data_IF_645816291933
#
_entry.id   IF_645816291933
#
_cell.length_a   1.000
_cell.length_b   1.000
_cell.length_c   1.000
_cell.angle_alpha   90.00
_cell.angle_beta   90.00
_cell.angle_gamma   90.00
#
_symmetry.space_group_name_H-M   'P 1'
#
loop_
_entity.id
_entity.type
_entity.pdbx_description
1 polymer ?
#
# COMPACT_ATOMS: atom_id res chain seq x y z
N UNK A 1 -5.21 -21.14 2.61
CA UNK A 1 -4.11 -20.80 2.73
C UNK A 1 -3.39 -19.50 2.57
N UNK A 2 -3.85 -18.49 3.62
CA UNK A 2 -3.50 -16.78 3.03
C UNK A 2 -1.44 -17.13 3.13
N UNK A 3 -1.53 -16.71 1.82
CA UNK A 3 -0.07 -16.25 1.84
C UNK A 3 0.53 -15.07 2.20
N UNK A 4 1.00 -15.31 3.04
CA UNK A 4 1.07 -14.05 4.21
C UNK A 4 2.62 -14.07 3.23
N UNK A 5 2.45 -12.52 2.39
CA UNK A 5 3.21 -11.69 1.85
C UNK A 5 4.27 -11.64 3.57
N UNK A 6 5.60 -12.12 3.40
CA UNK A 6 6.84 -11.24 3.92
C UNK A 6 6.87 -10.00 3.61
N UNK A 7 6.29 -8.90 3.98
CA UNK A 7 6.29 -7.66 3.74
C UNK A 7 7.67 -6.66 4.59
N UNK A 8 8.83 -6.72 3.86
CA UNK A 8 10.00 -6.04 4.14
C UNK A 8 9.44 -5.04 4.44
N UNK A 9 9.51 -4.27 5.15
CA UNK A 9 9.23 -2.92 5.78
C UNK A 9 10.48 -2.01 5.86
N UNK A 10 11.28 -3.02 6.17
CA UNK A 10 12.75 -2.40 6.43
C UNK A 10 13.51 -1.97 4.84
N UNK A 11 13.32 -2.84 3.91
CA UNK A 11 13.53 -2.30 2.84
C UNK A 11 12.39 -1.39 2.00
N UNK A 12 10.90 -1.89 1.77
CA UNK A 12 9.91 -1.60 1.16
C UNK A 12 8.95 -0.41 2.18
N UNK A 13 8.55 0.25 1.38
CA UNK A 13 7.23 0.73 1.88
C UNK A 13 6.26 0.50 1.10
N UNK A 14 5.22 0.09 1.78
CA UNK A 14 3.92 -0.47 0.91
C UNK A 14 2.73 0.70 1.24
N UNK A 15 1.86 0.87 0.23
CA UNK A 15 1.02 2.02 0.10
C UNK A 15 -0.48 1.43 -0.22
N UNK A 16 -1.11 1.71 0.26
CA UNK A 16 -2.76 0.73 -0.15
C UNK A 16 -3.18 1.99 -1.02
N UNK A 17 -3.86 1.82 -2.23
CA UNK A 17 -4.49 2.98 -2.71
C UNK A 17 -6.04 2.20 -2.92
N UNK A 18 -7.23 3.39 -2.14
CA UNK A 18 -8.28 2.62 -2.57
C UNK A 18 -9.12 3.45 -3.67
N UNK A 19 -9.57 2.83 -4.05
CA UNK A 19 -10.08 3.03 -5.54
C UNK A 19 -11.14 3.50 -5.84
N UNK A 20 -11.78 4.04 -6.68
CA UNK A 20 -13.39 4.01 -6.76
C UNK A 20 -13.77 2.60 -7.56
N UNK A 21 -14.91 2.31 -7.32
CA UNK A 21 -15.40 0.77 -8.21
C UNK A 21 -15.03 0.81 -10.18
N UNK A 22 -15.58 2.36 -10.52
CA UNK A 22 -15.43 2.19 -11.61
C UNK A 22 -13.67 2.47 -12.68
N UNK A 23 -12.84 2.07 -11.69
CA UNK A 23 -11.25 2.24 -11.76
C UNK A 23 -10.73 1.22 -12.64
N UNK A 24 -11.11 0.84 -13.74
CA UNK A 24 -10.79 0.02 -15.02
C UNK A 24 -9.09 -0.63 -15.04
N UNK A 25 -8.45 0.27 -14.57
CA UNK A 25 -6.68 0.09 -15.11
C UNK A 25 -5.71 0.12 -13.58
N UNK A 26 -6.03 -0.76 -12.93
CA UNK A 26 -4.85 -0.71 -11.85
C UNK A 26 -4.00 -0.63 -12.42
N UNK A 27 -3.11 -1.19 -13.68
CA UNK A 27 -2.13 -1.00 -14.35
C UNK A 27 -1.23 0.38 -13.92
N UNK A 28 -2.22 1.45 -14.11
CA UNK A 28 -1.60 2.88 -14.55
C UNK A 28 -1.78 3.52 -12.80
N UNK A 29 -1.85 2.73 -11.71
CA UNK A 29 -1.09 3.13 -10.59
C UNK A 29 0.20 2.99 -10.35
N UNK A 30 0.95 2.14 -11.22
CA UNK A 30 2.48 2.21 -11.48
C UNK A 30 3.37 3.22 -12.22
N UNK A 31 2.72 4.30 -11.65
CA UNK A 31 3.23 5.98 -12.45
C UNK A 31 4.95 5.94 -12.18
N UNK A 32 5.60 5.08 -11.71
CA UNK A 32 7.06 5.69 -11.27
C UNK A 32 7.84 4.13 -12.08
N UNK A 33 8.53 3.64 -12.31
CA UNK A 33 9.60 2.72 -12.39
C UNK A 33 10.04 2.11 -11.18
N UNK A 34 10.28 3.14 -9.79
CA UNK A 34 10.24 2.78 -8.56
C UNK A 34 9.56 1.82 -7.82
N UNK A 35 7.79 2.34 -8.62
CA UNK A 35 6.64 1.89 -8.05
C UNK A 35 6.38 0.30 -8.27
N UNK A 36 6.18 -0.59 -7.87
CA UNK A 36 5.65 -1.61 -8.34
C UNK A 36 4.61 -2.22 -7.44
N UNK A 37 3.64 -2.67 -8.84
CA UNK A 37 2.09 -3.04 -8.24
C UNK A 37 2.26 -4.34 -7.92
N UNK A 38 1.45 -4.94 -6.94
CA UNK A 38 1.31 -5.97 -5.97
C UNK A 38 0.03 -6.67 -6.90
N UNK A 39 -0.38 -5.91 -6.71
CA UNK A 39 -1.92 -6.33 -6.87
C UNK A 39 -3.22 -5.90 -6.27
N UNK A 40 -4.27 -6.56 -5.16
CA UNK A 40 -5.15 -6.50 -4.29
C UNK A 40 -4.86 -6.69 -3.16
N UNK A 41 -5.40 -6.06 -1.60
CA UNK A 41 -5.41 -6.14 -0.78
C UNK A 41 -6.27 -6.90 -0.31
N UNK A 42 -6.19 -8.58 -0.40
CA UNK A 42 -6.62 -9.62 0.30
C UNK A 42 -8.01 -9.71 -0.73
N UNK A 43 -9.48 -9.58 0.04
CA UNK A 43 -10.61 -9.70 -0.78
C UNK A 43 -11.31 -8.27 -1.36
N UNK A 44 -10.39 -7.39 -1.13
CA UNK A 44 -10.79 -6.46 -1.59
C UNK A 44 -10.60 -5.62 -2.96
N UNK A 45 -11.19 -5.72 -3.85
CA UNK A 45 -11.30 -5.00 -5.29
C UNK A 45 -10.49 -3.70 -5.68
N UNK A 46 -11.38 -3.32 -4.61
CA UNK A 46 -11.02 -1.46 -4.66
C UNK A 46 -9.61 -0.88 -4.22
N UNK A 47 -9.17 -1.88 -3.26
CA UNK A 47 -7.95 -1.52 -2.66
C UNK A 47 -6.56 -2.10 -3.39
N UNK A 48 -5.68 -1.42 -4.05
CA UNK A 48 -4.53 -1.92 -4.67
C UNK A 48 -3.51 -1.65 -4.11
N UNK A 49 -2.18 -2.59 -3.79
CA UNK A 49 -1.34 -2.63 -3.13
C UNK A 49 -0.07 -2.42 -4.04
N UNK A 50 0.69 -1.35 -3.43
CA UNK A 50 1.69 -0.78 -4.30
C UNK A 50 3.25 -1.10 -3.17
N UNK A 51 3.97 -1.59 -3.78
CA UNK A 51 5.45 -0.91 -3.29
C UNK A 51 6.55 -1.08 -3.59
N UNK A 52 7.39 0.26 -2.91
CA UNK A 52 8.36 1.26 -3.38
C UNK A 52 9.34 0.94 -1.76
N UNK A 53 11.03 1.09 -2.89
CA UNK A 53 12.00 0.64 -2.29
C UNK A 53 11.89 2.13 -1.03
N UNK A 54 12.76 2.10 0.16
CA UNK A 54 12.48 3.15 1.14
C UNK A 54 13.28 3.95 0.57
N UNK A 55 14.66 3.44 0.13
CA UNK A 55 16.00 4.76 -0.39
C UNK A 55 15.13 6.04 -1.64
N UNK A 56 14.49 5.11 -2.36
CA UNK A 56 13.96 5.94 -3.59
C UNK A 56 12.54 6.79 -2.73
N UNK A 57 12.16 5.75 -1.75
CA UNK A 57 10.36 6.30 -1.19
C UNK A 57 10.59 7.89 -1.02
N UNK A 58 11.73 8.06 -0.14
CA UNK A 58 11.75 9.69 0.78
C UNK A 58 11.81 10.61 -0.84
N UNK A 59 12.44 10.49 -1.55
CA UNK A 59 12.25 11.33 -2.52
C UNK A 59 11.13 11.55 -3.60
N UNK A 60 10.53 10.53 -3.48
CA UNK A 60 9.64 10.31 -4.65
C UNK A 60 7.55 10.29 -4.38
N UNK A 61 8.12 10.43 -2.94
CA UNK A 61 7.08 10.04 -1.77
C UNK A 61 6.04 11.56 -2.30
N UNK A 62 6.35 12.36 -2.17
CA UNK A 62 5.53 13.95 -3.11
C UNK A 62 5.20 13.57 -4.21
N UNK A 63 5.71 13.51 -5.05
CA UNK A 63 5.53 13.02 -6.79
C UNK A 63 4.76 12.20 -6.63
N UNK A 64 4.83 10.72 -6.30
CA UNK A 64 3.93 9.70 -6.17
C UNK A 64 2.34 10.39 -5.25
N UNK A 65 2.46 10.62 -4.19
CA UNK A 65 1.39 10.80 -3.43
C UNK A 65 0.66 12.36 -4.39
N UNK A 66 1.04 13.27 -4.54
CA UNK A 66 0.44 14.25 -5.83
C UNK A 66 -0.25 13.86 -6.73
N UNK A 67 0.83 12.86 -7.49
CA UNK A 67 -0.03 12.11 -9.02
C UNK A 67 -1.41 10.78 -8.10
N UNK A 68 -1.02 10.33 -7.57
CA UNK A 68 -1.81 9.52 -6.95
C UNK A 68 -3.40 10.30 -6.61
N UNK A 69 -3.27 11.25 -6.11
CA UNK A 69 -4.22 12.05 -5.44
C UNK A 69 -4.68 12.56 -6.39
N UNK A 70 -4.29 13.23 -7.58
CA UNK A 70 -5.15 14.03 -8.75
C UNK A 70 -5.50 12.82 -9.92
N UNK A 71 -5.08 11.44 -9.42
CA UNK A 71 -5.48 10.88 -10.53
C UNK A 71 -7.08 10.26 -10.35
N UNK A 72 -7.85 10.00 -11.21
CA UNK A 72 -9.23 10.34 -11.35
C UNK A 72 -9.47 8.43 -11.12
N UNK A 73 -11.03 8.28 -10.17
CA UNK A 73 -10.88 7.35 -9.24
C UNK A 73 -10.10 7.20 -8.16
N UNK A 74 -8.73 8.01 -7.76
CA UNK A 74 -8.41 7.38 -6.57
C UNK A 74 -8.94 8.28 -5.30
N UNK A 75 -9.67 7.11 -4.39
CA UNK A 75 -10.19 7.68 -3.40
C UNK A 75 -9.59 8.37 -1.96
N UNK A 76 -8.19 7.39 -1.97
CA UNK A 76 -7.50 7.63 -0.57
C UNK A 76 -6.41 6.65 -0.87
N UNK A 77 -5.20 7.31 -0.21
CA UNK A 77 -3.90 6.73 -0.28
C UNK A 77 -3.50 6.24 0.75
N UNK A 78 -3.12 5.48 2.23
CA UNK A 78 -3.11 4.84 3.15
C UNK A 78 -1.56 4.51 2.44
N UNK A 79 -0.48 4.55 3.13
CA UNK A 79 0.97 4.10 3.83
C UNK A 79 0.54 2.90 4.67
N UNK A 80 1.00 1.85 4.31
CA UNK A 80 0.71 0.81 5.17
C UNK A 80 2.01 1.16 6.36
N UNK A 81 1.91 1.71 7.63
CA UNK A 81 2.48 1.35 8.60
C UNK A 81 2.64 0.26 8.70
N UNK A 82 4.04 -0.35 9.27
CA UNK A 82 4.38 -2.11 9.48
C UNK A 82 3.41 -2.35 10.50
N UNK A 83 2.84 -3.68 10.49
CA UNK A 83 1.74 -3.90 11.50
C UNK A 83 2.12 -3.99 13.06
N UNK A 84 1.89 -2.67 13.56
CA UNK A 84 1.76 -1.89 15.03
C UNK A 84 1.72 -3.76 15.74
N UNK A 85 2.33 -4.47 16.18
CA UNK A 85 2.07 -5.76 16.65
C UNK A 85 0.61 -5.62 17.38
N UNK A 86 -0.39 -6.40 17.22
CA UNK A 86 -1.39 -5.57 18.15
C UNK A 86 -0.72 -6.94 19.15
N UNK A 87 -0.12 -5.84 20.61
CA UNK A 87 -0.21 -6.41 22.02
C UNK A 87 -1.78 -7.20 22.56
N UNK A 88 -1.19 -8.90 22.15
CA UNK A 88 -2.09 -9.53 22.66
C UNK A 88 -2.85 -8.84 24.00
N UNK A 89 -3.77 -8.27 24.44
CA UNK A 89 -4.15 -7.92 25.32
C UNK A 89 -5.08 -9.23 25.99
N UNK A 90 -4.27 -10.55 26.57
CA UNK A 90 -4.51 -11.51 27.09
C UNK A 90 -3.58 -12.47 27.48
N UNK A 91 -2.69 -11.38 28.99
CA UNK A 91 -2.15 -12.48 29.98
C UNK A 91 -1.78 -10.76 31.37
N UNK A 92 -2.80 -11.03 32.29
CA UNK A 92 -1.70 -11.75 33.27
C UNK A 92 -2.67 -11.68 34.25
N UNK A 93 -2.99 -12.65 35.31
CA UNK A 93 -3.41 -12.82 36.76
C UNK A 93 -3.33 -11.98 37.25
N UNK A 94 -5.15 -11.86 37.99
CA UNK A 94 -5.04 -11.65 39.81
C UNK A 94 -6.02 -11.52 40.23
#
# INVERSE_FOLDING_TARGET
MASQHVLDHAQNVYLTVTTSPSFANPQSLAIHPSVSYLGNVGALPDVQLLSVPRESWESVRESVMSTLSRMDGVRRVDMEQPPKTRAKRGADEL
#
